data_IF_204199784693
#
_entry.id   IF_204199784693
#
_cell.length_a   1.000
_cell.length_b   1.000
_cell.length_c   1.000
_cell.angle_alpha   90.00
_cell.angle_beta   90.00
_cell.angle_gamma   90.00
#
_symmetry.space_group_name_H-M   'P 1'
#
loop_
_entity.id
_entity.type
_entity.pdbx_description
1 polymer ?
#
# COMPACT_ATOMS: atom_id res chain seq x y z
N UNK A 1 43.13 9.79 9.61
CA UNK A 1 44.66 10.57 9.56
C UNK A 1 43.99 11.13 7.98
N UNK A 2 43.10 12.60 7.75
CA UNK A 2 43.38 13.48 6.37
C UNK A 2 42.65 13.25 5.48
N UNK A 3 41.94 13.63 4.83
CA UNK A 3 41.09 14.85 5.30
C UNK A 3 39.72 15.00 4.93
N UNK A 4 39.11 15.09 5.56
CA UNK A 4 37.66 15.83 5.27
C UNK A 4 37.83 17.31 4.92
N UNK A 5 37.90 17.48 3.75
CA UNK A 5 37.61 19.28 2.85
C UNK A 5 36.20 19.35 2.00
N UNK A 6 35.29 18.94 1.77
CA UNK A 6 34.10 19.67 1.23
C UNK A 6 33.53 20.78 2.07
N UNK A 7 34.34 21.81 2.12
CA UNK A 7 33.84 23.09 2.43
C UNK A 7 32.48 23.84 0.97
N UNK A 8 31.35 23.21 0.93
CA UNK A 8 30.70 23.59 0.04
C UNK A 8 30.63 24.97 -0.14
N UNK A 9 31.61 26.05 -0.50
CA UNK A 9 31.75 27.20 -1.14
C UNK A 9 31.13 27.20 -2.57
N UNK A 10 29.83 27.68 -2.67
CA UNK A 10 29.60 27.85 -4.33
C UNK A 10 28.16 28.98 -3.65
N UNK A 11 28.15 30.21 -3.53
CA UNK A 11 27.52 31.28 -3.87
C UNK A 11 26.03 30.70 -5.03
N UNK A 12 25.10 30.15 -4.86
CA UNK A 12 24.33 30.11 -5.99
C UNK A 12 23.10 29.32 -4.97
N UNK A 13 21.58 30.28 -5.63
CA UNK A 13 20.60 30.45 -5.03
C UNK A 13 20.15 31.60 -5.91
N UNK A 14 18.51 31.66 -6.93
CA UNK A 14 17.93 32.30 -7.76
C UNK A 14 17.84 32.84 -6.54
N UNK A 15 17.92 34.31 -6.63
CA UNK A 15 17.94 35.47 -5.27
C UNK A 15 16.55 35.01 -4.67
N UNK A 16 15.32 35.67 -5.39
CA UNK A 16 14.31 35.31 -4.71
C UNK A 16 13.43 34.44 -4.35
N UNK A 17 13.86 33.41 -4.43
CA UNK A 17 13.60 32.20 -3.67
C UNK A 17 14.34 32.04 -1.98
N UNK A 18 15.37 32.68 -1.90
CA UNK A 18 15.93 32.34 -1.07
C UNK A 18 15.64 32.76 0.83
N UNK A 19 15.41 32.25 1.50
CA UNK A 19 14.76 32.38 3.16
C UNK A 19 15.54 33.66 3.36
N UNK A 20 15.00 34.03 4.48
CA UNK A 20 15.17 35.15 5.33
C UNK A 20 16.88 34.76 5.44
N UNK A 21 17.19 34.26 6.54
CA UNK A 21 17.72 33.58 7.34
C UNK A 21 19.00 33.58 6.30
N UNK A 22 18.68 32.71 5.36
CA UNK A 22 19.81 32.33 4.23
C UNK A 22 20.47 33.98 3.73
N UNK A 23 19.62 34.56 3.49
CA UNK A 23 20.16 36.25 2.72
C UNK A 23 20.85 36.88 4.61
N UNK A 24 20.30 36.32 5.72
CA UNK A 24 20.91 37.31 6.77
C UNK A 24 22.44 36.80 7.27
N UNK A 25 22.27 35.07 6.76
CA UNK A 25 23.74 34.44 7.31
C UNK A 25 24.75 35.17 6.03
N UNK A 26 24.51 35.42 4.73
CA UNK A 26 25.28 35.62 3.71
C UNK A 26 26.23 37.32 3.91
N UNK A 27 25.19 37.79 4.67
CA UNK A 27 25.44 39.16 4.58
C UNK A 27 26.46 39.59 6.11
N UNK A 28 26.50 38.92 7.14
CA UNK A 28 26.81 39.31 8.61
C UNK A 28 27.53 38.20 9.35
N UNK A 29 26.96 36.94 9.19
CA UNK A 29 27.62 35.74 10.29
C UNK A 29 28.19 34.40 9.39
N UNK A 30 29.33 33.58 9.78
CA UNK A 30 29.49 32.35 9.61
C UNK A 30 29.00 31.28 9.84
N UNK A 31 27.45 31.68 9.75
CA UNK A 31 26.63 30.33 10.08
C UNK A 31 26.13 29.14 9.23
N UNK A 32 25.72 28.02 9.44
CA UNK A 32 25.21 27.04 8.61
C UNK A 32 23.63 27.66 8.80
N UNK A 33 22.97 27.03 7.27
CA UNK A 33 21.62 27.38 7.19
C UNK A 33 20.77 26.17 7.32
N UNK A 34 19.25 26.27 7.84
CA UNK A 34 18.15 25.43 8.76
C UNK A 34 17.70 24.76 7.52
N UNK A 35 17.36 23.69 7.49
CA UNK A 35 17.08 22.38 6.83
C UNK A 35 15.60 23.18 5.93
N UNK A 36 14.88 24.32 7.05
CA UNK A 36 13.73 24.73 6.39
C UNK A 36 14.18 26.29 5.78
N UNK A 37 14.89 26.68 5.49
CA UNK A 37 15.11 27.32 4.11
C UNK A 37 14.92 26.79 3.07
N UNK A 38 14.83 25.13 2.68
CA UNK A 38 14.28 24.55 1.68
C UNK A 38 12.25 24.62 1.69
N UNK A 39 12.22 24.65 2.92
CA UNK A 39 10.56 25.00 2.54
C UNK A 39 10.27 25.97 1.98
N UNK A 40 10.89 27.34 2.84
CA UNK A 40 10.54 28.47 2.21
C UNK A 40 10.50 28.60 0.37
N UNK A 41 11.98 27.62 -0.04
CA UNK A 41 11.74 27.70 -1.55
C UNK A 41 11.29 26.92 -1.89
N UNK A 42 10.41 25.71 -1.62
CA UNK A 42 9.50 25.32 -2.10
C UNK A 42 7.94 26.36 -2.18
N UNK A 43 7.77 26.88 -1.16
CA UNK A 43 6.60 27.59 -1.03
C UNK A 43 6.78 28.87 -2.40
N UNK A 44 8.07 29.24 -2.67
CA UNK A 44 8.16 30.23 -3.63
C UNK A 44 8.12 29.30 -5.21
N UNK A 45 8.17 28.38 -4.68
CA UNK A 45 8.37 27.39 -6.45
C UNK A 45 6.56 27.15 -6.59
N UNK A 46 6.14 27.04 -5.47
CA UNK A 46 4.55 26.81 -5.70
C UNK A 46 4.12 28.10 -6.14
N UNK A 47 4.58 29.58 -5.70
CA UNK A 47 3.62 30.67 -6.02
C UNK A 47 4.11 30.62 -7.69
N UNK A 48 5.41 30.30 -8.17
CA UNK A 48 6.01 30.19 -9.41
C UNK A 48 4.80 29.67 -10.38
N UNK A 49 4.24 28.40 -10.14
CA UNK A 49 3.85 27.42 -10.86
C UNK A 49 2.71 27.79 -10.92
N UNK A 50 2.12 28.51 -9.91
CA UNK A 50 0.64 28.82 -9.97
C UNK A 50 0.54 29.80 -10.49
N UNK A 51 1.48 30.90 -10.31
CA UNK A 51 1.05 32.30 -10.82
C UNK A 51 2.10 32.42 -12.25
N UNK A 52 3.04 31.52 -12.37
CA UNK A 52 3.38 31.24 -13.80
C UNK A 52 4.78 32.72 -14.26
N UNK A 53 4.90 33.60 -12.77
CA UNK A 53 5.83 34.13 -12.23
C UNK A 53 6.40 34.26 -11.16
N UNK A 54 7.86 34.80 -10.82
CA UNK A 54 8.57 34.57 -10.05
C UNK A 54 8.19 35.45 -8.44
N UNK A 55 9.00 34.67 -7.43
CA UNK A 55 7.97 35.44 -6.40
C UNK A 55 8.40 37.21 -6.08
N UNK A 56 7.79 38.55 -5.61
CA UNK A 56 8.29 39.16 -6.43
C UNK A 56 8.43 39.54 -7.70
N UNK A 57 7.55 39.76 -8.80
CA UNK A 57 7.71 39.65 -9.51
C UNK A 57 7.99 40.91 -10.69
N UNK A 58 7.83 42.10 -9.44
CA UNK A 58 8.16 43.35 -10.13
C UNK A 58 9.49 43.97 -9.32
N UNK A 59 9.87 43.41 -8.56
CA UNK A 59 11.22 43.70 -7.95
C UNK A 59 12.64 43.32 -9.02
N UNK A 60 13.56 44.15 -9.11
CA UNK A 60 14.58 43.48 -9.21
C UNK A 60 15.36 42.33 -8.07
N UNK A 61 16.60 41.38 -8.57
CA UNK A 61 16.97 40.25 -7.64
C UNK A 61 17.56 41.31 -6.21
N UNK A 62 18.42 42.78 -7.04
CA UNK A 62 18.72 43.11 -5.38
C UNK A 62 17.80 44.12 -4.56
N UNK A 63 16.83 44.52 -4.77
CA UNK A 63 15.37 44.56 -4.11
C UNK A 63 14.99 43.96 -3.18
N UNK A 64 14.74 42.48 -3.78
CA UNK A 64 13.75 41.41 -3.43
C UNK A 64 14.80 40.40 -2.22
N UNK A 65 16.07 40.87 -2.43
CA UNK A 65 17.33 40.64 -1.26
C UNK A 65 17.11 41.19 -0.14
N UNK A 66 17.19 42.67 -0.20
CA UNK A 66 16.70 43.42 0.67
C UNK A 66 15.53 43.75 1.73
N UNK A 67 14.07 42.89 0.73
CA UNK A 67 13.23 43.22 1.27
C UNK A 67 13.32 42.14 2.35
N UNK A 68 13.79 40.50 1.57
CA UNK A 68 13.78 39.53 2.24
C UNK A 68 14.89 39.55 3.76
N UNK A 69 15.79 39.76 3.41
CA UNK A 69 16.51 40.03 4.69
C UNK A 69 16.05 40.94 5.79
N UNK A 70 15.11 41.70 5.36
CA UNK A 70 13.97 42.40 5.98
C UNK A 70 12.76 42.04 6.41
N UNK A 71 13.13 40.56 6.55
CA UNK A 71 11.46 39.52 6.78
C UNK A 71 10.59 40.18 6.33
N UNK A 72 10.59 40.85 4.89
CA UNK A 72 9.26 40.54 4.17
C UNK A 72 8.98 39.54 3.33
N UNK A 73 8.04 39.11 3.58
CA UNK A 73 7.50 37.47 3.00
C UNK A 73 6.98 38.05 1.14
N UNK A 74 7.36 36.96 0.75
CA UNK A 74 6.98 36.93 -0.94
C UNK A 74 5.40 37.72 -1.15
N UNK A 75 5.85 38.65 -2.52
CA UNK A 75 4.96 39.35 -2.96
C UNK A 75 4.23 38.42 -4.71
N UNK A 76 3.20 37.94 -4.16
CA UNK A 76 2.43 37.53 -5.79
C UNK A 76 0.93 37.28 -5.62
N UNK A 77 0.61 37.36 -6.70
CA UNK A 77 -1.05 37.62 -7.38
C UNK A 77 -1.36 36.41 -7.49
N UNK A 78 -2.36 35.87 -6.36
CA UNK A 78 -2.71 34.53 -6.77
C UNK A 78 -4.20 34.80 -7.63
N UNK A 79 -4.01 33.58 -8.29
CA UNK A 79 -5.60 33.53 -9.78
C UNK A 79 -6.80 33.46 -8.64
N UNK A 80 -7.98 34.31 -8.72
CA UNK A 80 -8.83 34.50 -8.27
C UNK A 80 -10.11 33.54 -7.73
N UNK A 81 -9.72 32.00 -8.68
CA UNK A 81 -10.43 31.05 -8.42
C UNK A 81 -8.97 30.05 -7.35
N UNK A 82 -8.00 30.66 -6.60
CA UNK A 82 -7.92 29.31 -5.99
C UNK A 82 -7.96 29.21 -4.49
N UNK A 83 -7.79 28.07 -4.28
CA UNK A 83 -8.47 27.37 -3.02
C UNK A 83 -8.02 27.89 -1.73
N UNK A 84 -9.00 27.66 -0.94
CA UNK A 84 -8.44 28.28 0.65
C UNK A 84 -7.43 27.51 1.28
N UNK A 85 -7.65 26.03 0.92
CA UNK A 85 -6.31 25.36 1.22
C UNK A 85 -4.50 25.69 0.87
N UNK A 86 -4.91 25.89 -0.62
CA UNK A 86 -3.57 26.73 -0.95
C UNK A 86 -2.71 28.03 -0.44
N UNK A 87 -3.91 29.29 0.24
CA UNK A 87 -4.02 29.71 0.60
C UNK A 87 -3.31 29.76 1.75
N UNK A 88 -3.88 28.51 2.75
CA UNK A 88 -3.66 28.40 4.19
C UNK A 88 -1.78 27.59 4.23
N UNK A 89 -2.19 26.59 3.20
CA UNK A 89 -0.68 26.32 2.80
C UNK A 89 0.67 26.96 2.62
N UNK A 90 0.51 28.06 1.90
CA UNK A 90 1.52 29.12 1.21
C UNK A 90 1.77 29.88 2.40
N UNK A 91 0.63 30.47 3.58
CA UNK A 91 0.74 31.43 5.05
C UNK A 91 1.49 30.39 5.58
N UNK A 92 1.53 29.01 6.20
CA UNK A 92 2.15 28.39 6.69
C UNK A 92 3.66 28.16 6.24
N UNK A 93 3.76 28.08 5.20
CA UNK A 93 5.48 28.18 4.74
C UNK A 93 6.12 29.43 5.26
N UNK A 94 5.51 30.87 4.53
CA UNK A 94 6.04 32.09 4.74
C UNK A 94 5.78 32.75 6.11
N UNK A 95 6.60 31.86 6.95
CA UNK A 95 6.74 32.43 8.67
C UNK A 95 8.32 32.58 8.25
N UNK A 96 8.70 34.01 8.70
CA UNK A 96 9.84 34.31 8.72
C UNK A 96 10.71 33.47 9.66
N UNK A 97 10.73 33.68 11.03
CA UNK A 97 11.14 32.62 12.08
C UNK A 97 11.10 31.22 11.82
N UNK A 98 12.13 30.41 11.19
CA UNK A 98 12.53 29.38 10.64
C UNK A 98 11.70 28.06 11.51
N UNK A 99 11.74 28.10 13.00
CA UNK A 99 11.00 27.51 14.24
C UNK A 99 9.60 27.14 13.87
N UNK A 100 9.06 28.23 13.17
CA UNK A 100 7.77 28.54 13.00
C UNK A 100 7.17 27.85 11.71
N UNK A 101 8.12 27.36 10.81
CA UNK A 101 7.45 26.63 9.64
C UNK A 101 7.45 25.52 10.02
N UNK A 102 6.55 24.82 9.11
CA UNK A 102 6.06 23.53 9.08
C UNK A 102 7.37 22.11 8.63
N UNK A 103 7.29 21.34 8.61
CA UNK A 103 8.75 20.28 8.39
C UNK A 103 7.86 19.84 7.47
N UNK A 104 8.76 19.03 6.05
CA UNK A 104 8.23 18.29 5.28
C UNK A 104 6.81 17.06 5.29
N UNK A 105 7.14 16.64 6.09
CA UNK A 105 6.63 16.12 6.98
C UNK A 105 4.71 16.26 6.95
N UNK A 106 5.11 17.27 7.68
CA UNK A 106 3.55 18.08 8.50
C UNK A 106 3.40 18.76 7.17
N UNK A 107 3.57 19.38 6.37
CA UNK A 107 3.10 19.47 4.70
C UNK A 107 2.67 18.39 3.86
N UNK A 108 3.23 17.23 3.80
CA UNK A 108 2.76 16.75 3.20
C UNK A 108 1.42 15.92 3.83
N UNK A 109 1.00 16.17 4.85
CA UNK A 109 -0.18 16.06 5.83
C UNK A 109 -1.27 16.99 5.47
N UNK A 110 -0.51 18.23 4.83
CA UNK A 110 -1.64 19.28 4.79
C UNK A 110 -2.65 19.62 3.39
N UNK A 111 -3.93 19.75 3.52
CA UNK A 111 -5.23 19.58 2.82
C UNK A 111 -4.95 20.32 1.55
N UNK A 112 -4.18 21.18 1.45
CA UNK A 112 -3.69 21.48 -0.03
C UNK A 112 -3.32 20.79 -0.57
N UNK A 113 -2.49 19.63 -0.43
CA UNK A 113 -1.37 18.63 -0.78
C UNK A 113 -2.22 16.91 -0.53
N UNK A 114 -2.78 16.56 0.50
CA UNK A 114 -3.34 15.94 0.53
C UNK A 114 -5.15 15.81 -0.36
N UNK A 115 -6.04 16.84 -0.51
CA UNK A 115 -7.50 16.93 -1.37
C UNK A 115 -6.60 16.80 -2.82
N UNK A 116 -5.57 16.83 -3.43
CA UNK A 116 -5.25 16.72 -4.79
C UNK A 116 -4.90 15.05 -4.90
N UNK A 117 -4.45 14.44 -3.93
CA UNK A 117 -4.18 13.11 -3.65
C UNK A 117 -5.94 12.34 -3.31
N UNK A 118 -6.63 12.94 -3.06
CA UNK A 118 -7.63 12.85 -2.36
C UNK A 118 -9.28 13.11 -3.26
N UNK A 119 -8.21 13.50 -4.75
CA UNK A 119 -9.75 13.25 -5.52
C UNK A 119 -10.18 11.60 -5.88
N UNK A 120 -10.58 11.37 -4.89
CA UNK A 120 -11.05 10.06 -4.76
C UNK A 120 -12.62 9.66 -5.58
N UNK A 121 -12.86 11.13 -6.32
CA UNK A 121 -13.89 11.01 -7.38
C UNK A 121 -13.76 9.85 -8.37
N UNK A 122 -13.86 8.63 -8.21
CA UNK A 122 -14.10 7.78 -9.41
C UNK A 122 -14.84 8.53 -10.74
N UNK A 123 -14.21 8.84 -11.81
CA UNK A 123 -14.69 9.29 -12.91
C UNK A 123 -16.21 8.51 -13.04
N UNK A 124 -17.23 8.98 -13.73
CA UNK A 124 -18.32 8.36 -13.33
C UNK A 124 -18.70 7.51 -14.63
N UNK A 125 -17.57 7.66 -15.42
CA UNK A 125 -17.70 6.82 -16.54
C UNK A 125 -15.99 7.12 -16.91
N UNK A 126 -15.25 5.09 -17.37
CA UNK A 126 -14.29 5.22 -17.50
C UNK A 126 -13.76 4.35 -18.98
N UNK A 127 -12.83 4.58 -19.50
CA UNK A 127 -12.20 3.81 -20.80
C UNK A 127 -11.71 2.67 -20.33
N UNK A 128 -12.51 1.13 -20.77
CA UNK A 128 -11.46 0.35 -20.34
C UNK A 128 -10.09 -0.01 -21.52
N UNK A 129 -9.41 0.15 -21.34
CA UNK A 129 -8.44 -0.20 -22.01
C UNK A 129 -7.58 -2.15 -22.52
N UNK A 130 -7.55 -2.74 -21.34
CA UNK A 130 -7.32 -4.03 -21.53
C UNK A 130 -7.47 -4.57 -20.50
N UNK A 131 -8.05 -5.77 -20.62
CA UNK A 131 -8.24 -6.92 -19.72
C UNK A 131 -7.01 -7.30 -19.13
N UNK A 132 -6.70 -7.19 -17.96
CA UNK A 132 -5.62 -7.75 -16.82
C UNK A 132 -5.72 -8.91 -16.02
N UNK A 133 -6.90 -9.24 -15.73
CA UNK A 133 -7.18 -10.56 -14.85
C UNK A 133 -8.30 -10.99 -15.42
N UNK A 134 -8.50 -12.32 -15.72
CA UNK A 134 -9.57 -13.37 -15.78
C UNK A 134 -10.04 -14.54 -14.86
N UNK A 135 -11.11 -14.63 -13.96
CA UNK A 135 -11.91 -15.32 -13.22
C UNK A 135 -13.42 -15.85 -13.58
N UNK A 136 -14.01 -16.71 -13.29
CA UNK A 136 -15.00 -17.08 -13.83
C UNK A 136 -16.07 -16.09 -13.21
N UNK A 137 -16.14 -15.42 -12.64
CA UNK A 137 -17.55 -14.37 -12.56
C UNK A 137 -16.54 -13.06 -12.69
N UNK A 138 -15.10 -13.10 -12.01
CA UNK A 138 -14.63 -11.49 -11.87
C UNK A 138 -13.51 -11.18 -13.35
N UNK A 139 -13.59 -9.81 -13.53
CA UNK A 139 -12.57 -9.45 -15.06
C UNK A 139 -12.27 -8.34 -14.22
N UNK A 140 -10.85 -8.64 -14.17
CA UNK A 140 -10.32 -7.24 -14.31
C UNK A 140 -9.40 -6.71 -15.40
N UNK A 141 -9.98 -5.05 -15.41
CA UNK A 141 -9.72 -4.30 -16.68
C UNK A 141 -8.67 -3.03 -16.29
N UNK A 142 -7.68 -3.13 -16.71
CA UNK A 142 -6.85 -1.74 -16.66
C UNK A 142 -7.87 -0.59 -17.56
N UNK A 143 -8.42 0.63 -16.51
CA UNK A 143 -9.04 1.64 -17.28
C UNK A 143 -8.71 3.47 -16.98
N UNK A 144 -8.80 3.91 -18.13
CA UNK A 144 -8.66 5.67 -17.34
C UNK A 144 -9.67 6.27 -17.33
N UNK A 145 -9.33 7.31 -16.43
CA UNK A 145 -10.22 8.71 -16.21
C UNK A 145 -10.34 9.17 -17.89
N UNK A 146 -11.47 9.24 -18.66
CA UNK A 146 -11.18 9.67 -19.67
C UNK A 146 -10.95 11.67 -19.66
N UNK A 147 -11.12 12.47 -18.68
CA UNK A 147 -10.71 13.80 -18.40
C UNK A 147 -9.59 13.89 -17.54
N UNK A 148 -8.66 12.61 -17.40
CA UNK A 148 -7.40 12.41 -16.95
C UNK A 148 -6.67 11.49 -17.52
N UNK A 149 -6.37 11.24 -19.25
CA UNK A 149 -5.59 10.09 -19.68
C UNK A 149 -4.21 9.35 -18.79
N UNK A 150 -3.22 10.15 -17.86
CA UNK A 150 -2.84 9.62 -17.41
C UNK A 150 -2.91 9.26 -16.12
N UNK A 151 -4.02 9.26 -15.63
CA UNK A 151 -4.41 8.66 -14.01
C UNK A 151 -4.93 7.33 -14.71
N UNK A 152 -4.32 6.12 -14.42
CA UNK A 152 -4.44 4.60 -14.79
C UNK A 152 -5.00 4.38 -13.77
N UNK A 153 -5.83 3.14 -13.59
CA UNK A 153 -6.46 2.64 -12.45
C UNK A 153 -7.29 0.95 -13.32
N UNK A 154 -7.25 -0.18 -11.77
CA UNK A 154 -7.52 -1.47 -12.11
C UNK A 154 -9.37 -1.20 -12.04
N UNK A 155 -10.22 -1.96 -12.79
CA UNK A 155 -11.62 -1.79 -12.47
C UNK A 155 -11.73 -3.20 -12.41
N UNK A 156 -11.91 -3.97 -11.17
CA UNK A 156 -12.54 -5.21 -11.22
C UNK A 156 -14.09 -5.53 -10.83
N UNK A 157 -14.46 -6.21 -12.11
CA UNK A 157 -15.98 -6.11 -12.46
C UNK A 157 -16.07 -7.69 -12.07
N UNK A 158 -17.31 -7.47 -11.35
CA UNK A 158 -18.00 -8.82 -10.41
C UNK A 158 -19.29 -9.37 -11.13
N UNK A 159 -19.69 -10.37 -11.72
CA UNK A 159 -21.28 -10.11 -12.14
C UNK A 159 -21.98 -11.03 -11.37
N UNK A 160 -23.08 -10.67 -10.96
CA UNK A 160 -24.32 -11.12 -10.21
C UNK A 160 -25.48 -11.53 -10.94
N UNK A 161 -25.97 -13.00 -10.57
CA UNK A 161 -27.19 -13.32 -10.83
C UNK A 161 -27.97 -12.18 -10.31
N UNK A 162 -28.89 -11.87 -10.92
CA UNK A 162 -30.53 -11.04 -10.61
C UNK A 162 -30.67 -11.47 -9.30
N UNK A 163 -30.35 -12.85 -8.82
CA UNK A 163 -31.06 -13.64 -7.65
C UNK A 163 -29.87 -13.05 -6.16
N UNK A 164 -29.06 -13.09 -6.99
CA UNK A 164 -27.61 -12.59 -5.55
C UNK A 164 -27.40 -11.22 -5.66
N UNK A 165 -28.12 -10.83 -6.70
CA UNK A 165 -27.83 -9.03 -6.25
C UNK A 165 -27.83 -8.21 -4.91
N UNK A 166 -29.03 -8.55 -4.05
CA UNK A 166 -29.21 -7.89 -3.19
C UNK A 166 -28.30 -7.97 -2.01
N UNK A 167 -28.01 -9.50 -1.71
CA UNK A 167 -27.00 -9.88 -0.97
C UNK A 167 -25.94 -9.53 -1.35
N UNK A 168 -25.15 -9.38 -2.57
CA UNK A 168 -24.11 -9.33 -3.01
C UNK A 168 -23.89 -7.75 -2.48
N UNK A 169 -24.94 -6.84 -2.49
CA UNK A 169 -24.65 -5.22 -2.37
C UNK A 169 -24.56 -5.22 -0.93
N UNK A 170 -25.39 -5.60 -0.23
CA UNK A 170 -25.41 -5.71 1.46
C UNK A 170 -23.91 -5.67 1.97
N UNK A 171 -23.50 -7.16 1.28
CA UNK A 171 -22.49 -7.51 2.28
C UNK A 171 -21.21 -6.51 1.39
N UNK A 172 -21.22 -6.28 0.36
CA UNK A 172 -20.33 -4.89 -0.16
C UNK A 172 -20.22 -3.62 0.29
N UNK A 173 -21.40 -3.41 1.01
CA UNK A 173 -21.57 -2.20 1.26
C UNK A 173 -21.27 -1.76 2.68
N UNK A 174 -21.11 -3.27 3.11
CA UNK A 174 -20.31 -3.25 4.85
C UNK A 174 -18.82 -2.79 4.90
N UNK A 175 -18.62 -3.53 3.33
CA UNK A 175 -16.71 -3.23 3.61
C UNK A 175 -16.39 -2.48 3.02
N UNK A 176 -17.28 -1.72 1.87
CA UNK A 176 -17.23 -0.34 1.75
C UNK A 176 -16.89 0.95 2.30
N UNK A 177 -17.32 0.80 3.72
CA UNK A 177 -17.11 1.05 4.89
C UNK A 177 -15.55 0.91 5.52
N UNK A 178 -15.05 0.08 5.57
CA UNK A 178 -13.86 -0.14 5.60
C UNK A 178 -12.82 0.38 4.62
N UNK A 179 -13.05 -0.27 3.13
CA UNK A 179 -12.07 -0.24 2.59
C UNK A 179 -12.30 1.45 2.44
N UNK A 180 -12.84 2.44 2.46
CA UNK A 180 -13.07 3.73 1.93
C UNK A 180 -11.78 4.60 3.36
N UNK A 181 -11.52 3.84 4.73
CA UNK A 181 -11.26 4.35 5.39
C UNK A 181 -9.53 3.88 5.31
N UNK A 182 -9.20 2.75 4.19
CA UNK A 182 -7.84 1.99 4.45
C UNK A 182 -6.93 2.62 3.51
N UNK A 183 -6.14 3.42 4.13
CA UNK A 183 -4.90 4.75 2.94
C UNK A 183 -3.66 3.97 4.05
N UNK A 184 -2.64 2.93 3.27
CA UNK A 184 -1.74 2.89 3.61
C UNK A 184 -0.73 2.53 2.50
N UNK A 185 0.67 2.68 2.39
CA UNK A 185 1.39 2.66 1.47
C UNK A 185 1.16 0.79 0.72
N UNK A 186 1.22 0.30 1.35
CA UNK A 186 1.38 -1.25 1.53
C UNK A 186 0.29 -2.02 1.03
N UNK A 187 -0.97 -1.07 0.96
CA UNK A 187 -2.29 -1.71 0.43
C UNK A 187 -2.76 -0.97 -0.90
N UNK A 188 -2.88 -1.93 -1.42
CA UNK A 188 -3.91 -0.91 -2.98
C UNK A 188 -4.98 -0.20 -2.43
N UNK A 189 -5.07 0.78 -3.26
CA UNK A 189 -5.85 1.66 -2.67
C UNK A 189 -7.61 1.55 -3.59
N UNK A 190 -7.98 1.75 -2.85
CA UNK A 190 -9.56 1.89 -3.24
C UNK A 190 -9.79 3.15 -3.66
N UNK A 191 -10.94 3.37 -4.69
CA UNK A 191 -11.12 4.93 -4.68
C UNK A 191 -12.71 4.49 -5.50
N UNK A 192 -13.11 3.52 -4.99
CA UNK A 192 -14.52 3.24 -4.67
C UNK A 192 -15.15 2.57 -5.60
N UNK A 193 -16.55 2.37 -6.23
CA UNK A 193 -16.98 1.32 -6.76
C UNK A 193 -18.39 2.25 -8.03
N UNK A 194 -18.97 0.83 -9.08
CA UNK A 194 -20.33 1.49 -9.50
C UNK A 194 -21.25 0.22 -9.57
N UNK A 195 -22.36 0.55 -10.02
CA UNK A 195 -23.15 -0.84 -9.75
C UNK A 195 -23.79 -0.32 -11.10
N UNK A 196 -23.99 -1.32 -12.02
CA UNK A 196 -24.81 -1.15 -13.46
C UNK A 196 -24.83 -2.67 -13.71
N UNK A 197 -26.40 -2.79 -14.58
CA UNK A 197 -26.63 -4.13 -15.60
C UNK A 197 -26.28 -5.28 -14.35
N UNK A 198 -26.63 -5.53 -13.28
CA UNK A 198 -26.07 -6.73 -12.52
C UNK A 198 -24.34 -7.02 -12.29
N UNK A 199 -24.16 -5.49 -12.28
CA UNK A 199 -21.91 -5.83 -13.00
C UNK A 199 -21.66 -4.89 -11.18
N UNK A 200 -20.96 -5.36 -10.30
CA UNK A 200 -20.81 -4.94 -9.21
C UNK A 200 -18.78 -4.19 -10.14
N UNK A 201 -18.62 -3.15 -10.19
CA UNK A 201 -17.62 -2.71 -10.60
C UNK A 201 -16.45 -1.62 -9.09
N UNK A 202 -15.56 -2.32 -9.15
CA UNK A 202 -14.47 -1.91 -8.19
C UNK A 202 -13.69 -1.12 -8.36
N UNK A 203 -13.06 -0.10 -8.64
CA UNK A 203 -12.28 1.27 -8.53
C UNK A 203 -11.06 0.74 -7.56
N UNK A 204 -9.61 0.51 -8.12
CA UNK A 204 -8.88 0.17 -6.83
C UNK A 204 -6.98 0.89 -8.24
N UNK A 205 -6.79 1.27 -7.73
CA UNK A 205 -5.02 1.73 -8.01
C UNK A 205 -4.30 0.47 -9.22
N UNK A 206 -4.06 0.82 -10.32
CA UNK A 206 -3.24 -0.08 -11.27
C UNK A 206 -2.00 -1.03 -10.56
N UNK A 207 -1.79 -1.78 -10.64
CA UNK A 207 -0.60 -2.59 -10.41
C UNK A 207 -0.23 -3.32 -11.60
N UNK A 208 0.95 -2.93 -12.12
CA UNK A 208 1.15 -3.13 -13.57
C UNK A 208 2.35 -4.38 -13.94
N UNK A 209 2.76 -4.88 -12.30
CA UNK A 209 3.11 -5.97 -13.03
C UNK A 209 2.25 -7.25 -12.42
N UNK A 210 0.99 -7.05 -12.08
CA UNK A 210 -0.09 -8.08 -12.02
C UNK A 210 0.01 -8.65 -10.56
N UNK A 211 -0.29 -9.84 -10.29
CA UNK A 211 -0.14 -10.90 -8.74
C UNK A 211 1.62 -11.86 -8.16
N UNK A 212 1.88 -11.86 -7.62
CA UNK A 212 3.07 -12.64 -6.99
C UNK A 212 2.70 -13.94 -7.71
N UNK A 213 1.21 -14.54 -7.71
CA UNK A 213 0.93 -15.83 -8.33
C UNK A 213 1.70 -15.55 -9.62
N UNK A 214 1.10 -14.90 -10.11
CA UNK A 214 1.37 -14.77 -12.04
C UNK A 214 2.90 -14.43 -11.97
N UNK A 215 3.38 -13.66 -11.51
CA UNK A 215 4.97 -13.34 -11.26
C UNK A 215 5.98 -14.44 -11.35
N UNK A 216 5.38 -15.48 -10.41
CA UNK A 216 6.05 -16.88 -10.31
C UNK A 216 5.65 -18.06 -11.20
N UNK A 217 4.74 -17.71 -11.79
CA UNK A 217 3.79 -18.43 -13.27
C UNK A 217 4.55 -18.16 -14.20
N UNK A 218 5.21 -17.02 -14.25
CA UNK A 218 5.37 -16.01 -15.72
C UNK A 218 6.61 -16.33 -16.32
N UNK A 219 7.47 -17.63 -15.71
CA UNK A 219 9.08 -17.74 -15.85
C UNK A 219 9.52 -19.09 -16.67
N UNK A 220 8.17 -19.43 -17.46
CA UNK A 220 8.05 -20.60 -18.69
C UNK A 220 8.27 -22.00 -17.85
N UNK A 221 9.14 -22.77 -18.44
CA UNK A 221 9.20 -24.10 -18.07
C UNK A 221 9.99 -24.11 -16.80
N UNK A 222 10.68 -23.50 -16.34
CA UNK A 222 11.14 -23.30 -14.86
C UNK A 222 10.41 -22.71 -13.80
N UNK A 223 9.71 -23.09 -12.67
CA UNK A 223 9.05 -23.04 -11.58
C UNK A 223 9.56 -21.38 -11.26
N UNK A 224 9.21 -20.36 -11.52
CA UNK A 224 9.61 -19.21 -10.52
C UNK A 224 9.51 -18.79 -9.56
N UNK A 225 10.91 -18.95 -8.99
CA UNK A 225 10.71 -18.67 -7.61
C UNK A 225 11.65 -17.19 -6.91
N UNK A 226 11.38 -16.92 -6.08
CA UNK A 226 11.83 -15.35 -5.37
C UNK A 226 13.25 -15.62 -4.42
N UNK A 227 14.13 -14.88 -4.60
CA UNK A 227 15.19 -14.94 -4.31
C UNK A 227 15.31 -14.52 -2.70
N UNK A 228 16.33 -15.01 -1.64
CA UNK A 228 15.42 -15.16 -0.19
C UNK A 228 15.82 -13.57 0.45
N UNK A 229 16.80 -12.76 -0.02
CA UNK A 229 16.87 -11.43 -0.16
C UNK A 229 15.59 -10.44 -0.46
N UNK A 230 15.25 -10.77 -1.79
CA UNK A 230 13.95 -10.29 -1.97
C UNK A 230 12.76 -10.74 -1.95
N UNK A 231 12.36 -12.06 -1.27
CA UNK A 231 11.41 -12.64 -0.32
C UNK A 231 11.40 -11.61 0.92
N UNK A 232 12.31 -11.69 1.57
CA UNK A 232 12.20 -10.57 2.98
C UNK A 232 11.96 -9.24 2.70
N UNK A 233 12.69 -8.25 1.70
CA UNK A 233 11.63 -7.08 1.01
C UNK A 233 10.20 -7.05 1.14
N UNK A 234 9.91 -8.21 0.30
CA UNK A 234 8.05 -8.34 0.14
C UNK A 234 7.59 -8.53 1.49
N UNK A 235 7.76 -9.69 2.08
CA UNK A 235 7.71 -10.01 3.45
C UNK A 235 7.72 -9.25 4.13
N UNK A 236 8.11 -7.91 4.37
CA UNK A 236 8.22 -6.94 5.22
C UNK A 236 7.28 -6.10 4.99
N UNK A 237 7.22 -5.30 3.78
CA UNK A 237 6.53 -4.53 2.97
C UNK A 237 4.76 -4.80 3.25
N UNK A 238 4.41 -6.45 2.94
CA UNK A 238 3.23 -7.23 3.74
C UNK A 238 3.27 -7.59 4.95
N UNK A 239 4.17 -7.45 5.88
CA UNK A 239 3.74 -7.04 7.32
C UNK A 239 3.32 -5.45 7.57
N UNK A 240 4.34 -4.52 6.82
CA UNK A 240 3.69 -3.32 7.55
C UNK A 240 2.27 -2.75 6.66
N UNK A 241 2.10 -3.43 5.57
CA UNK A 241 0.39 -3.16 5.60
C UNK A 241 -0.48 -4.37 6.44
N UNK A 242 0.09 -5.28 6.54
CA UNK A 242 -1.06 -6.32 7.82
C UNK A 242 -0.88 -5.33 9.26
N UNK A 243 0.27 -5.30 9.86
CA UNK A 243 0.20 -4.10 11.31
C UNK A 243 -0.90 -2.71 10.83
N UNK A 244 -0.93 -2.22 9.32
CA UNK A 244 -1.52 -1.28 9.97
C UNK A 244 -3.49 -1.96 9.45
N UNK A 245 -3.82 -3.03 8.90
CA UNK A 245 -4.66 -3.44 9.03
C UNK A 245 -5.20 -3.63 10.49
N UNK A 246 -4.04 -4.41 11.04
CA UNK A 246 -4.47 -4.84 12.42
C UNK A 246 -4.29 -3.58 13.50
N UNK A 247 -3.93 -2.81 13.63
CA UNK A 247 -3.93 -1.65 14.28
C UNK A 247 -5.27 -0.78 14.32
N UNK A 248 -5.59 -0.86 13.13
CA UNK A 248 -7.53 -0.49 12.84
C UNK A 248 -8.32 -1.80 13.26
N UNK A 249 -8.02 -2.90 14.08
CA UNK A 249 -9.10 -3.81 14.11
C UNK A 249 -9.47 -4.05 12.94
N UNK A 250 -8.82 -4.41 11.34
CA UNK A 250 -9.15 -5.32 10.42
C UNK A 250 -8.25 -6.65 10.30
N UNK A 251 -9.05 -7.41 10.32
CA UNK A 251 -8.02 -8.45 9.99
C UNK A 251 -8.57 -9.16 8.21
N UNK A 252 -7.46 -9.49 7.38
CA UNK A 252 -7.64 -9.68 6.37
C UNK A 252 -8.27 -11.06 5.68
N UNK A 253 -7.96 -12.01 6.01
CA UNK A 253 -8.31 -13.36 6.60
C UNK A 253 -8.05 -14.00 4.82
N UNK A 254 -7.58 -13.46 3.78
CA UNK A 254 -7.21 -13.68 2.68
C UNK A 254 -5.88 -13.61 2.03
N UNK A 255 -4.57 -13.33 2.46
CA UNK A 255 -3.42 -13.12 2.28
C UNK A 255 -2.79 -14.50 1.19
N UNK A 256 -2.48 -14.15 0.14
CA UNK A 256 -2.41 -15.19 -0.42
C UNK A 256 -1.38 -14.67 -1.78
N UNK A 257 -0.54 -15.41 -3.06
CA UNK A 257 -0.04 -14.72 -4.22
C UNK A 257 -0.92 -14.55 -4.74
N UNK A 258 -1.86 -14.47 -4.70
CA UNK A 258 -3.42 -13.94 -5.79
C UNK A 258 -3.43 -12.37 -5.28
N UNK A 259 -3.51 -12.39 -4.10
CA UNK A 259 -3.96 -11.02 -3.20
C UNK A 259 -2.66 -10.11 -3.43
N UNK A 260 -1.52 -10.56 -3.53
CA UNK A 260 -0.23 -9.43 -3.54
C UNK A 260 0.01 -9.06 -4.71
N UNK A 261 0.05 -8.04 -5.08
CA UNK A 261 0.01 -6.81 -6.30
C UNK A 261 1.19 -6.54 -6.12
N UNK A 262 1.76 -6.04 -7.54
CA UNK A 262 3.24 -5.62 -8.20
C UNK A 262 2.96 -4.26 -8.44
N UNK A 263 3.73 -3.52 -7.77
CA UNK A 263 3.78 -1.93 -8.55
C UNK A 263 5.46 -2.06 -9.38
N UNK A 264 6.31 -2.25 -8.55
CA UNK A 264 7.56 -3.03 -9.20
C UNK A 264 8.37 -4.31 -8.51
N UNK A 265 9.52 -4.22 -9.11
CA UNK A 265 10.66 -5.28 -8.88
C UNK A 265 10.66 -5.30 -6.86
N UNK A 266 10.44 -3.82 -6.69
CA UNK A 266 10.77 -3.51 -5.28
C UNK A 266 9.99 -3.00 -4.18
N UNK A 267 8.15 -3.34 -5.39
CA UNK A 267 7.38 -2.92 -4.27
C UNK A 267 5.94 -3.98 -4.62
N UNK A 268 5.63 -4.25 -3.90
CA UNK A 268 4.36 -4.85 -3.18
C UNK A 268 3.04 -4.44 -2.25
N UNK A 269 2.14 -4.86 -2.75
CA UNK A 269 0.99 -3.78 -1.64
C UNK A 269 0.05 -5.59 -1.59
N UNK A 270 -0.74 -5.19 -0.43
CA UNK A 270 -1.29 -6.07 -0.07
C UNK A 270 -3.24 -5.36 -0.47
N UNK A 271 -3.37 -6.42 -1.75
CA UNK A 271 -4.59 -5.81 -2.90
C UNK A 271 -5.97 -7.29 -2.05
N UNK A 272 -7.15 -7.22 -2.37
CA UNK A 272 -8.16 -8.55 -2.09
C UNK A 272 -8.51 -7.94 -0.14
N UNK A 273 -8.23 -7.03 -0.14
CA UNK A 273 -9.27 -6.35 1.25
C UNK A 273 -10.89 -6.20 1.12
N UNK A 274 -11.15 -7.30 1.44
CA UNK A 274 -13.03 -7.27 0.92
C UNK A 274 -13.32 -7.91 -0.63
N UNK A 275 -14.27 -9.17 -0.44
CA UNK A 275 -15.76 -9.27 -0.71
C UNK A 275 -16.06 -10.95 -0.66
N UNK A 276 -15.19 -11.72 -1.46
CA UNK A 276 -14.97 -13.30 -1.90
C UNK A 276 -15.74 -14.20 -1.11
N UNK A 277 -15.21 -14.00 0.50
CA UNK A 277 -15.87 -14.82 1.29
C UNK A 277 -17.15 -14.88 2.18
N UNK A 278 -17.50 -13.50 2.04
CA UNK A 278 -19.22 -13.26 2.77
C UNK A 278 -19.57 -13.78 1.92
N UNK A 279 -19.83 -13.68 0.63
CA UNK A 279 -20.91 -14.09 -0.22
C UNK A 279 -21.18 -15.81 -0.47
N UNK A 280 -20.50 -16.18 0.72
CA UNK A 280 -20.44 -18.10 0.62
C UNK A 280 -21.08 -18.51 1.99
N UNK A 281 -21.17 -17.88 2.87
CA UNK A 281 -21.47 -17.96 3.98
C UNK A 281 -23.25 -18.89 3.94
N UNK A 282 -23.95 -19.08 3.17
CA UNK A 282 -25.23 -19.04 3.51
C UNK A 282 -25.30 -20.88 2.57
N UNK A 283 -23.94 -21.53 1.49
CA UNK A 283 -24.27 -22.78 0.93
C UNK A 283 -23.28 -23.46 0.65
N UNK A 284 -21.75 -22.90 1.73
CA UNK A 284 -20.77 -23.72 0.89
C UNK A 284 -19.99 -24.53 2.10
N UNK A 285 -20.20 -24.42 3.52
CA UNK A 285 -19.70 -25.42 4.66
C UNK A 285 -19.81 -26.93 3.96
N UNK A 286 -21.03 -27.34 2.56
CA UNK A 286 -20.52 -28.61 2.20
C UNK A 286 -19.52 -28.66 1.08
N UNK A 287 -18.57 -27.69 0.79
CA UNK A 287 -17.72 -27.51 -0.72
C UNK A 287 -16.38 -27.55 -0.01
N UNK A 288 -15.80 -27.90 0.77
CA UNK A 288 -14.48 -28.04 1.33
C UNK A 288 -14.01 -28.95 0.78
N UNK A 289 -14.72 -29.84 0.22
CA UNK A 289 -14.57 -31.41 -0.39
C UNK A 289 -14.98 -31.85 -1.55
N UNK A 290 -15.20 -30.93 -2.24
CA UNK A 290 -15.74 -31.27 -4.33
C UNK A 290 -15.03 -30.84 -5.00
N UNK A 291 -14.24 -31.86 -5.63
CA UNK A 291 -13.16 -31.11 -6.47
C UNK A 291 -13.94 -30.02 -8.32
N UNK A 292 -12.99 -29.40 -9.07
CA UNK A 292 -12.81 -29.13 -10.18
C UNK A 292 -14.10 -28.24 -10.85
N UNK A 293 -13.90 -27.60 -9.82
CA UNK A 293 -14.13 -26.14 -10.43
C UNK A 293 -12.86 -24.77 -9.54
N UNK A 294 -12.62 -24.01 -10.32
CA UNK A 294 -12.00 -22.86 -10.21
C UNK A 294 -12.60 -21.96 -9.48
N UNK A 295 -12.85 -22.23 -8.09
CA UNK A 295 -13.68 -21.46 -7.27
C UNK A 295 -13.28 -21.20 -6.00
N UNK A 296 -12.33 -20.48 -5.99
CA UNK A 296 -11.05 -20.11 -5.41
C UNK A 296 -11.45 -20.29 -3.51
N UNK A 297 -11.95 -20.84 -3.04
CA UNK A 297 -11.43 -21.72 -1.56
C UNK A 297 -10.81 -23.05 -1.37
N UNK A 298 -10.76 -23.96 -2.72
CA UNK A 298 -9.90 -25.01 -2.33
C UNK A 298 -8.65 -24.74 -2.54
N UNK A 299 -7.63 -23.60 -3.24
CA UNK A 299 -6.89 -23.25 -3.41
C UNK A 299 -6.26 -22.39 -2.07
N UNK A 300 -7.15 -21.46 -1.14
CA UNK A 300 -7.27 -20.84 -0.53
C UNK A 300 -6.87 -21.78 0.83
N UNK A 301 -7.33 -22.37 0.84
CA UNK A 301 -6.80 -23.61 1.97
C UNK A 301 -5.51 -23.41 2.39
N UNK A 302 -4.68 -23.79 1.57
CA UNK A 302 -3.60 -23.80 2.13
C UNK A 302 -2.59 -23.14 3.00
N UNK A 303 -3.19 -21.42 2.80
CA UNK A 303 -2.83 -20.39 3.14
C UNK A 303 -3.61 -20.03 4.41
N UNK A 304 -5.01 -20.70 4.88
CA UNK A 304 -5.72 -20.72 5.94
C UNK A 304 -5.20 -21.19 7.44
N UNK A 305 -4.84 -20.27 8.62
CA UNK A 305 -5.00 -20.92 9.72
C UNK A 305 -5.38 -22.11 10.16
N UNK A 306 -5.23 -22.98 11.23
CA UNK A 306 -6.18 -23.96 11.90
C UNK A 306 -7.02 -23.20 12.67
N UNK A 307 -6.91 -22.16 13.62
CA UNK A 307 -8.37 -21.52 14.34
C UNK A 307 -9.40 -20.81 13.48
N UNK A 308 -8.73 -20.57 12.39
CA UNK A 308 -9.73 -19.69 11.32
C UNK A 308 -10.27 -21.04 10.46
N UNK A 309 -9.80 -22.32 10.17
CA UNK A 309 -10.43 -23.60 9.57
C UNK A 309 -11.53 -24.04 10.61
N UNK A 310 -10.92 -23.91 11.72
CA UNK A 310 -12.23 -24.79 13.04
C UNK A 310 -13.20 -23.71 12.91
N UNK A 311 -13.06 -22.46 12.89
CA UNK A 311 -14.19 -21.71 13.02
C UNK A 311 -15.22 -21.99 11.93
N UNK A 312 -14.46 -21.95 10.33
CA UNK A 312 -15.20 -22.06 9.25
C UNK A 312 -16.13 -23.59 9.09
N UNK A 313 -15.55 -24.81 9.99
CA UNK A 313 -16.25 -25.67 10.26
C UNK A 313 -17.24 -26.04 11.29
N UNK A 314 -17.00 -24.80 12.43
CA UNK A 314 -17.74 -25.22 13.57
C UNK A 314 -18.69 -24.20 13.28
N UNK A 315 -19.87 -24.44 12.80
CA UNK A 315 -21.24 -23.66 12.72
C UNK A 315 -21.46 -22.69 14.22
N UNK A 316 -20.76 -22.87 15.30
CA UNK A 316 -20.80 -22.36 16.54
C UNK A 316 -20.00 -21.48 16.52
N UNK A 317 -21.11 -20.60 16.28
CA UNK A 317 -20.41 -18.90 16.10
C UNK A 317 -19.67 -18.38 17.51
N UNK A 318 -18.71 -18.82 18.76
CA UNK A 318 -18.08 -18.20 19.15
C UNK A 318 -16.57 -17.89 19.36
N UNK A 319 -16.65 -17.63 17.76
CA UNK A 319 -15.77 -16.15 17.54
C UNK A 319 -14.38 -16.66 18.18
N UNK A 320 -13.98 -17.51 17.74
CA UNK A 320 -12.39 -18.12 18.55
C UNK A 320 -11.47 -17.87 17.65
N UNK A 321 -11.31 -17.02 16.96
CA UNK A 321 -9.83 -16.62 15.76
C UNK A 321 -9.17 -14.89 16.00
N UNK A 322 -7.91 -14.62 15.89
CA UNK A 322 -7.86 -13.18 16.44
C UNK A 322 -6.95 -12.95 14.95
N UNK A 323 -6.08 -11.53 14.91
CA UNK A 323 -5.84 -10.95 13.76
C UNK A 323 -4.81 -12.32 13.44
N UNK A 324 -3.91 -12.99 14.76
CA UNK A 324 -2.66 -13.83 13.74
C UNK A 324 -2.88 -14.99 13.00
N UNK A 325 -4.73 -14.86 12.58
CA UNK A 325 -4.64 -15.67 10.74
C UNK A 325 -3.75 -15.59 9.66
N UNK A 326 -3.83 -13.91 9.81
CA UNK A 326 -2.82 -13.31 8.56
C UNK A 326 -1.68 -13.64 8.92
N UNK A 327 -1.17 -13.49 9.81
CA UNK A 327 0.51 -13.72 10.25
C UNK A 327 0.63 -15.33 9.71
N UNK A 328 -0.24 -16.61 9.92
CA UNK A 328 0.00 -17.76 9.75
C UNK A 328 -0.10 -17.76 8.15
N UNK A 329 -0.98 -16.81 7.02
CA UNK A 329 -0.83 -17.05 5.79
C UNK A 329 -0.04 -16.29 5.17
N UNK A 330 1.23 -15.06 5.89
CA UNK A 330 2.57 -14.35 5.34
C UNK A 330 2.90 -15.33 5.51
N UNK A 331 3.88 -16.44 6.52
CA UNK A 331 4.51 -17.46 6.52
C UNK A 331 3.86 -18.06 5.54
N UNK A 332 3.04 -19.24 4.94
CA UNK A 332 2.69 -19.43 3.69
C UNK A 332 2.60 -18.74 2.41
N UNK A 333 2.84 -17.31 2.32
CA UNK A 333 2.96 -17.03 1.27
C UNK A 333 4.59 -16.87 1.16
N UNK A 334 5.04 -16.44 1.76
CA UNK A 334 6.66 -16.78 2.50
C UNK A 334 7.38 -18.14 1.76
N UNK A 335 6.52 -19.11 2.22
CA UNK A 335 7.33 -20.25 1.60
C UNK A 335 6.58 -20.47 -0.03
N UNK A 336 5.30 -19.91 -0.34
CA UNK A 336 5.14 -19.68 -1.77
C UNK A 336 6.31 -19.06 -2.72
N UNK A 337 6.94 -18.07 -2.46
CA UNK A 337 7.86 -16.71 -2.53
C UNK A 337 8.85 -17.56 -2.67
N UNK A 338 9.85 -18.50 -2.14
CA UNK A 338 11.40 -18.82 -2.04
C UNK A 338 11.00 -20.59 -3.00
N UNK A 339 9.87 -21.47 -2.99
CA UNK A 339 9.72 -22.09 -3.68
C UNK A 339 9.15 -22.49 -4.71
N UNK A 340 8.57 -21.11 -5.15
CA UNK A 340 8.17 -20.95 -6.27
C UNK A 340 6.42 -21.83 -6.41
N UNK A 341 5.83 -22.53 -5.46
CA UNK A 341 4.80 -23.75 -5.40
C UNK A 341 3.77 -22.82 -4.39
N UNK A 342 2.59 -23.81 -4.21
CA UNK A 342 1.93 -23.38 -2.98
C UNK A 342 1.96 -24.32 -2.02
N UNK A 343 1.99 -23.55 -0.46
CA UNK A 343 2.21 -24.19 0.60
C UNK A 343 1.80 -25.50 0.72
N UNK A 344 2.50 -26.48 0.86
CA UNK A 344 1.92 -27.73 1.49
C UNK A 344 1.11 -28.72 -0.37
N UNK A 345 1.76 -28.20 -1.18
CA UNK A 345 1.82 -28.76 -2.87
C UNK A 345 1.66 -30.20 -3.00
N UNK A 346 2.07 -30.54 -1.57
CA UNK A 346 2.06 -32.56 -1.75
C UNK A 346 1.05 -32.41 -1.34
N UNK A 347 -0.25 -32.46 -1.01
CA UNK A 347 -1.13 -32.74 0.46
C UNK A 347 -2.19 -32.17 -0.45
N UNK A 348 -3.62 -33.24 -0.68
CA UNK A 348 -4.20 -32.63 -1.48
C UNK A 348 -5.23 -31.57 -0.36
N UNK A 349 -6.27 -30.62 -0.27
CA UNK A 349 -6.68 -29.65 0.60
C UNK A 349 -7.32 -30.32 1.54
N UNK A 350 -8.19 -31.46 1.59
CA UNK A 350 -8.85 -32.21 2.73
C UNK A 350 -7.76 -32.45 3.40
N UNK A 351 -6.51 -32.86 3.08
CA UNK A 351 -5.45 -33.73 4.08
C UNK A 351 -4.50 -32.38 4.80
N UNK A 352 -4.59 -31.06 3.72
CA UNK A 352 -4.09 -29.93 4.94
C UNK A 352 -5.10 -29.61 5.82
N UNK A 353 -6.68 -29.52 5.63
CA UNK A 353 -6.78 -29.45 6.54
C UNK A 353 -7.33 -30.14 7.80
N UNK A 354 -7.37 -31.86 7.24
CA UNK A 354 -7.47 -32.91 8.50
C UNK A 354 -5.92 -32.36 9.49
N UNK A 355 -4.70 -32.28 8.86
CA UNK A 355 -3.36 -32.43 9.52
C UNK A 355 -3.58 -31.06 10.50
N UNK A 356 -4.28 -29.66 10.03
CA UNK A 356 -4.32 -28.73 10.58
C UNK A 356 -5.07 -28.82 11.86
N UNK A 357 -6.39 -29.02 11.72
CA UNK A 357 -7.17 -29.01 12.27
C UNK A 357 -6.80 -30.15 13.85
N UNK A 358 -6.60 -31.27 13.63
CA UNK A 358 -5.71 -32.58 14.41
C UNK A 358 -4.74 -32.03 15.24
N UNK A 359 -4.26 -30.95 14.91
CA UNK A 359 -2.77 -30.30 15.54
C UNK A 359 -1.66 -30.67 15.14
N UNK A 360 -1.83 -31.05 13.58
CA UNK A 360 -0.63 -31.23 12.80
C UNK A 360 0.00 -30.62 12.05
N UNK A 361 0.90 -29.48 11.83
CA UNK A 361 1.27 -29.00 10.98
C UNK A 361 2.11 -29.32 9.49
N UNK A 362 1.51 -29.59 8.68
CA UNK A 362 1.78 -29.84 6.98
C UNK A 362 3.18 -29.77 7.33
N UNK A 363 4.21 -30.75 6.38
CA UNK A 363 5.26 -30.70 5.94
C UNK A 363 5.32 -29.48 4.77
N UNK A 364 6.38 -28.76 4.67
CA UNK A 364 6.90 -28.07 3.68
C UNK A 364 8.21 -28.20 3.05
N UNK A 365 8.67 -28.63 2.02
CA UNK A 365 9.95 -28.42 1.79
C UNK A 365 10.42 -26.96 1.68
N UNK A 366 11.61 -26.30 1.73
CA UNK A 366 12.39 -25.51 1.49
C UNK A 366 13.78 -26.00 0.65
N UNK A 367 14.25 -25.19 -0.19
CA UNK A 367 15.55 -25.46 -0.64
C UNK A 367 16.80 -25.56 0.30
N UNK A 368 17.48 -26.49 -0.20
CA UNK A 368 18.77 -26.84 0.67
C UNK A 368 19.79 -25.53 1.57
N UNK A 369 19.54 -24.53 0.27
CA UNK A 369 20.22 -23.30 0.38
C UNK A 369 19.34 -22.11 1.33
N UNK A 370 18.55 -22.95 1.93
CA UNK A 370 17.72 -21.86 3.05
C UNK A 370 18.22 -21.67 4.13
N UNK A 371 18.24 -20.36 4.13
CA UNK A 371 18.81 -19.68 5.45
C UNK A 371 18.42 -20.30 6.75
N UNK A 372 19.41 -19.92 7.93
CA UNK A 372 18.60 -20.58 9.17
C UNK A 372 17.65 -19.01 9.65
N UNK A 373 17.98 -18.02 9.45
CA UNK A 373 16.97 -16.70 9.79
C UNK A 373 15.68 -17.18 8.69
N UNK A 374 15.62 -17.72 7.57
CA UNK A 374 14.30 -18.13 6.92
C UNK A 374 13.36 -18.75 7.56
N UNK A 375 14.35 -19.99 8.00
CA UNK A 375 13.69 -21.43 9.24
C UNK A 375 12.65 -20.98 10.14
N UNK A 376 14.16 -20.10 10.68
CA UNK A 376 13.43 -19.50 12.36
C UNK A 376 12.26 -18.57 12.53
N UNK A 377 12.21 -17.69 11.08
CA UNK A 377 11.16 -17.04 11.11
C UNK A 377 9.80 -17.60 10.37
N UNK A 378 9.55 -18.96 9.85
CA UNK A 378 8.60 -19.50 9.21
C UNK A 378 8.28 -20.67 10.71
N UNK A 379 9.46 -20.84 11.22
CA UNK A 379 8.60 -21.56 12.67
C UNK A 379 7.79 -20.18 13.28
N UNK A 380 8.17 -19.33 13.31
CA UNK A 380 7.20 -18.48 14.09
C UNK A 380 6.04 -18.31 13.55
N UNK A 381 6.00 -18.17 12.68
CA UNK A 381 5.01 -16.89 11.88
C UNK A 381 3.82 -18.36 11.43
N UNK A 382 4.41 -20.21 11.26
CA UNK A 382 3.50 -21.20 10.73
C UNK A 382 3.53 -21.93 12.35
N UNK A 383 3.55 -21.33 13.86
CA UNK A 383 3.25 -21.84 14.84
C UNK A 383 2.17 -22.31 15.13
N UNK A 384 1.29 -23.47 15.53
CA UNK A 384 0.24 -24.08 15.39
C UNK A 384 -1.01 -23.41 16.27
N UNK A 385 -0.55 -22.88 17.69
CA UNK A 385 -1.26 -21.96 18.70
C UNK A 385 -0.74 -20.44 18.46
N UNK A 386 -2.11 -19.48 18.04
CA UNK A 386 -2.02 -18.12 17.65
C UNK A 386 -1.35 -17.51 18.68
N UNK A 387 -1.54 -17.96 20.07
CA UNK A 387 -1.06 -17.08 21.06
C UNK A 387 0.81 -17.18 20.98
N UNK A 388 1.02 -18.67 20.83
CA UNK A 388 2.47 -18.08 20.38
C UNK A 388 3.15 -17.68 19.14
N UNK A 389 2.67 -17.32 18.11
CA UNK A 389 2.51 -16.98 16.57
C UNK A 389 3.05 -15.23 17.01
N UNK A 390 4.04 -15.27 16.81
CA UNK A 390 4.15 -13.35 16.73
C UNK A 390 3.00 -12.37 15.87
N UNK A 391 2.91 -11.04 16.45
CA UNK A 391 2.26 -10.61 15.86
C UNK A 391 3.16 -9.54 14.31
N UNK A 392 2.59 -8.72 13.76
CA UNK A 392 3.17 -7.92 12.80
C UNK A 392 4.25 -7.04 13.20
N UNK A 393 3.86 -6.14 14.03
CA UNK A 393 4.68 -5.37 14.64
C UNK A 393 6.05 -6.14 15.82
N UNK A 394 5.58 -7.42 16.07
CA UNK A 394 6.93 -7.79 16.97
C UNK A 394 7.79 -8.73 16.00
N UNK A 395 7.40 -9.17 14.60
CA UNK A 395 8.41 -9.56 13.27
C UNK A 395 9.32 -8.55 12.90
N UNK A 396 8.00 -7.74 12.77
CA UNK A 396 9.46 -6.19 11.88
C UNK A 396 10.12 -5.68 12.86
N UNK A 397 9.55 -5.79 14.10
CA UNK A 397 10.98 -5.48 15.66
C UNK A 397 12.16 -6.25 15.54
N UNK A 398 11.79 -7.59 15.75
CA UNK A 398 12.35 -8.40 16.11
C UNK A 398 13.58 -9.70 15.01
N UNK A 399 12.59 -9.82 14.03
CA UNK A 399 13.34 -11.09 13.07
C UNK A 399 14.53 -10.52 12.49
N UNK A 400 15.56 -11.04 12.40
CA UNK A 400 16.82 -10.99 11.85
C UNK A 400 16.74 -11.58 10.47
N UNK A 401 15.55 -12.39 9.78
CA UNK A 401 15.50 -12.42 8.42
C UNK A 401 15.15 -11.10 7.73
N UNK A 402 14.17 -10.25 8.40
CA UNK A 402 13.74 -8.90 8.05
C UNK A 402 14.91 -7.43 7.94
N UNK A 403 15.73 -8.12 8.87
CA UNK A 403 17.20 -7.06 8.93
C UNK A 403 17.99 -7.17 8.45
N UNK A 404 18.71 -6.31 7.40
CA UNK A 404 20.10 -6.48 6.68
C UNK A 404 19.65 -7.83 5.65
N UNK A 405 19.00 -7.24 4.66
CA UNK A 405 20.36 -7.39 3.13
C UNK A 405 19.88 -6.50 2.02
#
# INVERSE_FOLDING_TARGET
MINENTNARSSVGTYKWMAPEVVNITSVTNGSYDLKADIWSIGCTVVEMITGNPPFPKLTNFQALIKIGNGKQPEYDLPSNSSEELKDFLKNIFKVDPKQRPTSDDLLKHDFVVEQCLSSVIPKQWIKIKQVGIGTFVKVFLAQDPMNPQKEFAVKEINMRPVEREMIMQLFRNEEKILKNVNHQRIVKFYGFSESNNVLSICMSYMPMGSLEDYLGSRGQQKGFIPEDQAALYTRQLLEGVQYLHENNIIHKDITGKHILMESEISVKLGGISVSKTFRHDSQARTLLKDDSDIGCVGTVNWMAPELIKEVMNESGDNKYNNKVDIWSVGCTLVQMVTGSAPFQNLEPHQVVFKLITGHRPEYSLPDTASKSLIDFLKVTLEHNPDSRLSATQLLNTSTFLKEK
#
